data_IF_781481969748
#
_entry.id   IF_781481969748
#
_cell.length_a   1.000
_cell.length_b   1.000
_cell.length_c   1.000
_cell.angle_alpha   90.00
_cell.angle_beta   90.00
_cell.angle_gamma   90.00
#
_symmetry.space_group_name_H-M   'P 1'
#
loop_
_entity.id
_entity.type
_entity.pdbx_description
1 polymer ?
#
# COMPACT_ATOMS: atom_id res chain seq x y z
N UNK A 1 24.90 -17.04 -25.93
CA UNK A 1 23.72 -16.45 -26.37
C UNK A 1 22.25 -17.65 -25.97
N UNK A 2 21.66 -17.41 -24.89
CA UNK A 2 20.28 -18.11 -24.14
C UNK A 2 19.58 -17.19 -24.21
N UNK A 3 18.50 -16.86 -25.06
CA UNK A 3 17.24 -15.82 -24.46
C UNK A 3 16.48 -17.05 -23.71
N UNK A 4 16.11 -16.20 -22.46
CA UNK A 4 15.46 -16.45 -21.19
C UNK A 4 13.87 -16.42 -22.15
N UNK A 5 12.98 -17.51 -21.77
CA UNK A 5 11.69 -17.35 -22.46
C UNK A 5 11.02 -16.04 -22.20
N UNK A 6 10.86 -15.09 -22.45
CA UNK A 6 9.95 -14.54 -22.06
C UNK A 6 8.87 -14.62 -21.57
N UNK A 7 8.75 -14.86 -20.62
CA UNK A 7 7.61 -14.97 -19.39
C UNK A 7 6.68 -13.99 -19.52
N UNK A 8 5.26 -14.76 -20.29
CA UNK A 8 4.59 -14.11 -20.26
C UNK A 8 3.90 -13.82 -18.99
N UNK A 9 3.09 -12.01 -18.79
CA UNK A 9 2.93 -11.60 -17.23
C UNK A 9 1.23 -12.62 -16.67
N UNK A 10 2.07 -13.62 -16.21
CA UNK A 10 1.08 -14.34 -15.48
C UNK A 10 1.18 -13.83 -13.98
N UNK A 11 0.56 -12.84 -13.62
CA UNK A 11 -0.04 -12.16 -12.16
C UNK A 11 0.37 -13.10 -10.84
N UNK A 12 1.74 -12.96 -10.47
CA UNK A 12 2.13 -14.07 -9.75
C UNK A 12 1.40 -14.10 -8.37
N UNK A 13 1.71 -15.33 -7.40
CA UNK A 13 0.40 -15.06 -6.36
C UNK A 13 1.02 -13.74 -5.46
N UNK A 14 1.92 -13.47 -5.34
CA UNK A 14 2.23 -12.32 -4.49
C UNK A 14 2.03 -10.91 -5.05
N UNK A 15 1.41 -10.70 -6.26
CA UNK A 15 1.11 -9.58 -7.09
C UNK A 15 -0.21 -9.74 -7.01
N UNK A 16 -0.92 -10.55 -7.35
CA UNK A 16 -2.15 -11.10 -6.58
C UNK A 16 -2.61 -10.65 -5.42
N UNK A 17 -1.81 -11.25 -4.00
CA UNK A 17 -2.16 -10.96 -3.04
C UNK A 17 -2.02 -9.26 -2.79
N UNK A 18 -1.08 -8.99 -3.13
CA UNK A 18 -0.57 -7.06 -3.17
C UNK A 18 -1.56 -6.23 -3.79
N UNK A 19 -2.04 -6.75 -4.58
CA UNK A 19 -3.23 -6.15 -5.67
C UNK A 19 -4.52 -6.36 -4.65
N UNK A 20 -4.97 -6.81 -4.57
CA UNK A 20 -6.11 -7.80 -3.67
C UNK A 20 -6.14 -7.02 -2.46
N UNK A 21 -4.76 -7.16 -1.38
CA UNK A 21 -4.49 -6.26 -0.24
C UNK A 21 -5.05 -4.51 -0.39
N UNK A 22 -3.93 -4.09 -1.37
CA UNK A 22 -4.20 -3.13 -1.97
C UNK A 22 -5.47 -2.24 -2.03
N UNK A 23 -6.14 -3.01 -2.83
CA UNK A 23 -7.49 -2.64 -3.19
C UNK A 23 -8.50 -2.76 -1.87
N UNK A 24 -8.65 -3.61 -1.05
CA UNK A 24 -9.41 -3.67 0.03
C UNK A 24 -8.92 -2.56 0.92
N UNK A 25 -8.01 -2.57 1.76
CA UNK A 25 -7.71 -1.64 2.96
C UNK A 25 -7.79 -0.19 1.81
N UNK A 26 -7.68 0.38 0.81
CA UNK A 26 -8.18 1.91 -0.13
C UNK A 26 -9.84 1.28 0.25
N UNK A 27 -10.68 0.28 -0.16
CA UNK A 27 -12.02 0.88 -0.49
C UNK A 27 -12.38 0.76 1.25
N UNK A 28 -11.83 0.31 2.49
CA UNK A 28 -12.10 0.47 3.35
C UNK A 28 -11.79 1.53 4.63
N UNK A 29 -10.32 2.62 3.98
CA UNK A 29 -9.98 3.76 3.84
C UNK A 29 -11.00 4.34 3.12
N UNK A 30 -11.93 4.55 2.03
CA UNK A 30 -12.82 5.24 1.65
C UNK A 30 -13.90 5.19 2.18
N UNK A 31 -14.38 4.17 3.29
CA UNK A 31 -15.83 3.75 4.00
C UNK A 31 -15.23 4.72 4.89
N UNK A 32 -14.25 4.54 5.59
CA UNK A 32 -13.60 5.34 7.03
C UNK A 32 -13.67 7.00 6.79
N UNK A 33 -13.70 7.45 5.29
CA UNK A 33 -13.64 8.76 5.26
C UNK A 33 -14.85 9.18 5.01
N UNK A 34 -15.66 8.58 5.09
CA UNK A 34 -17.17 9.24 4.11
C UNK A 34 -17.72 8.90 5.65
N UNK A 35 -17.53 7.90 6.17
CA UNK A 35 -18.56 8.02 7.95
C UNK A 35 -17.74 9.15 8.88
N UNK A 36 -16.72 9.42 8.88
CA UNK A 36 -15.94 10.64 9.08
C UNK A 36 -14.87 11.35 8.42
N UNK A 37 -15.17 12.32 8.24
CA UNK A 37 -14.17 12.93 7.42
C UNK A 37 -12.85 13.02 7.82
N UNK A 38 -12.48 13.07 9.28
CA UNK A 38 -11.35 13.57 10.38
C UNK A 38 -10.30 12.66 9.42
N UNK A 39 -10.37 11.32 8.70
CA UNK A 39 -9.51 10.37 8.55
C UNK A 39 -9.30 10.58 7.19
N UNK A 40 -9.61 11.79 6.60
CA UNK A 40 -8.96 11.97 5.11
C UNK A 40 -8.11 13.27 5.41
N UNK A 41 -7.94 13.91 6.12
CA UNK A 41 -7.11 15.04 6.81
C UNK A 41 -6.10 14.69 6.12
N UNK A 42 -4.70 15.59 5.70
CA UNK A 42 -3.34 15.48 5.66
C UNK A 42 -3.32 14.96 4.23
N UNK A 43 -4.22 14.89 3.54
CA UNK A 43 -4.44 13.85 2.13
C UNK A 43 -4.53 12.86 2.46
N UNK A 44 -4.52 11.89 3.28
CA UNK A 44 -4.36 10.63 3.57
C UNK A 44 -3.00 9.72 3.80
N UNK A 45 -2.27 10.80 3.52
CA UNK A 45 -0.98 10.45 4.10
C UNK A 45 -0.89 9.74 6.02
N UNK A 46 -1.35 10.09 6.59
CA UNK A 46 -1.59 9.24 7.56
C UNK A 46 -1.56 8.08 7.76
N UNK A 47 -2.71 7.66 6.98
CA UNK A 47 -3.44 6.32 6.58
C UNK A 47 -2.47 5.50 5.90
N UNK A 48 -2.06 5.52 4.57
CA UNK A 48 -0.49 5.53 4.08
C UNK A 48 0.74 4.63 4.97
N UNK A 49 0.88 5.80 5.82
CA UNK A 49 2.19 5.21 7.15
C UNK A 49 1.85 3.98 7.62
N UNK A 50 0.62 4.01 8.41
CA UNK A 50 -0.68 3.24 8.98
C UNK A 50 -0.58 1.70 8.06
N UNK A 51 -0.91 2.05 6.96
CA UNK A 51 -0.45 0.61 6.35
C UNK A 51 0.86 0.00 6.14
N UNK A 52 1.60 0.90 6.32
CA UNK A 52 3.41 0.74 6.30
C UNK A 52 3.19 0.36 7.14
N UNK A 53 3.13 0.38 8.41
CA UNK A 53 3.77 -0.01 9.81
C UNK A 53 2.54 -1.16 9.81
N UNK A 54 1.48 -1.58 9.74
CA UNK A 54 0.42 -2.45 10.00
C UNK A 54 1.05 -3.62 8.89
N UNK A 55 1.33 -3.13 7.27
CA UNK A 55 1.57 -4.23 6.58
C UNK A 55 3.07 -5.18 6.54
N UNK A 56 4.20 -3.88 6.54
CA UNK A 56 5.15 -3.98 6.11
C UNK A 56 5.82 -4.35 7.48
N UNK A 57 5.85 -3.45 8.04
CA UNK A 57 6.73 -3.63 10.23
C UNK A 57 6.63 -4.77 11.00
N UNK A 58 5.14 -5.10 10.71
CA UNK A 58 4.17 -6.02 11.73
C UNK A 58 3.91 -7.53 10.66
N UNK A 59 3.03 -7.41 10.08
CA UNK A 59 2.15 -8.64 9.50
C UNK A 59 2.82 -9.08 8.52
N UNK A 60 3.61 -8.82 7.37
CA UNK A 60 4.68 -9.72 6.57
C UNK A 60 5.91 -10.58 7.17
N UNK A 61 6.71 -9.64 7.96
CA UNK A 61 7.46 -10.13 9.22
C UNK A 61 7.39 -11.12 9.85
N UNK A 62 6.13 -11.44 10.74
CA UNK A 62 5.49 -12.20 11.39
C UNK A 62 5.33 -13.38 11.11
N UNK A 63 4.67 -12.95 9.85
CA UNK A 63 4.17 -14.57 9.09
C UNK A 63 5.67 -14.83 7.85
N UNK A 64 6.84 -14.74 8.41
CA UNK A 64 7.85 -14.69 8.01
C UNK A 64 7.67 -14.84 5.96
N UNK A 65 7.29 -14.22 5.80
CA UNK A 65 7.32 -13.75 3.96
C UNK A 65 8.06 -12.35 3.89
N UNK A 66 9.14 -11.72 4.92
CA UNK A 66 10.26 -10.82 4.62
C UNK A 66 11.04 -11.10 5.78
N UNK A 67 11.91 -10.20 5.72
CA UNK A 67 13.03 -10.47 6.88
C UNK A 67 12.39 -9.48 7.99
N UNK A 68 13.32 -9.31 9.16
CA UNK A 68 12.69 -8.15 10.18
C UNK A 68 13.21 -7.01 9.59
N UNK A 69 12.06 -6.04 10.11
CA UNK A 69 12.44 -4.38 9.91
C UNK A 69 13.96 -4.05 10.64
N UNK A 70 13.76 -4.73 11.05
CA UNK A 70 15.76 -4.65 11.97
C UNK A 70 16.63 -4.55 11.55
N UNK A 71 16.89 -6.03 9.96
CA UNK A 71 17.45 -6.22 9.94
C UNK A 71 17.82 -5.22 8.35
N UNK A 72 16.72 -4.23 8.16
CA UNK A 72 16.76 -3.33 6.55
C UNK A 72 17.58 -2.16 6.81
N UNK A 73 18.34 -1.08 5.83
CA UNK A 73 18.61 -0.50 5.84
C UNK A 73 18.18 0.97 6.18
N UNK A 74 18.18 1.71 6.55
CA UNK A 74 17.48 2.90 6.95
C UNK A 74 17.23 3.70 6.02
N UNK A 75 17.65 3.88 3.97
CA UNK A 75 17.42 4.53 3.30
C UNK A 75 15.93 3.36 3.05
N UNK A 76 16.40 1.87 2.44
CA UNK A 76 14.92 1.55 2.03
C UNK A 76 13.67 1.41 2.74
N UNK A 77 13.82 1.72 4.33
CA UNK A 77 12.70 1.77 5.16
C UNK A 77 12.32 3.11 4.94
N UNK A 78 12.60 4.38 4.51
CA UNK A 78 12.53 5.35 4.34
C UNK A 78 11.49 5.73 2.84
N UNK A 79 12.43 4.87 1.86
CA UNK A 79 11.92 4.96 0.48
C UNK A 79 10.75 4.10 0.61
N UNK A 80 10.30 2.99 1.44
CA UNK A 80 9.19 2.29 1.58
C UNK A 80 8.00 3.13 2.37
N UNK A 81 8.04 4.10 2.75
CA UNK A 81 7.24 4.31 3.86
C UNK A 81 7.19 5.89 2.83
N UNK A 82 7.85 6.56 2.07
CA UNK A 82 7.63 7.23 1.23
C UNK A 82 6.48 6.65 0.45
N UNK A 83 6.94 5.45 -0.32
CA UNK A 83 5.83 4.73 -1.54
C UNK A 83 4.13 4.48 -0.54
N UNK A 84 4.44 4.25 1.11
CA UNK A 84 2.91 3.97 1.02
C UNK A 84 2.39 4.97 1.84
N UNK A 85 3.16 6.21 1.62
CA UNK A 85 2.63 7.88 1.61
C UNK A 85 2.16 8.14 0.42
N UNK A 86 2.50 7.74 -0.57
CA UNK A 86 2.16 8.24 -1.99
C UNK A 86 1.20 7.42 -2.36
N UNK A 87 0.74 6.46 -1.75
CA UNK A 87 -0.22 5.65 -1.69
C UNK A 87 -1.16 5.61 -1.40
N UNK A 88 -1.59 6.43 0.00
CA UNK A 88 -2.39 7.11 0.72
C UNK A 88 -3.01 8.12 0.51
N UNK A 89 -1.90 8.96 -0.27
CA UNK A 89 -2.04 10.06 -0.72
C UNK A 89 -3.14 10.05 -1.96
N UNK A 90 -2.90 8.83 -2.79
CA UNK A 90 -3.25 8.76 -4.21
C UNK A 90 -4.63 8.17 -3.75
N UNK A 91 -5.10 7.23 -2.74
CA UNK A 91 -6.12 6.73 -2.62
C UNK A 91 -7.23 8.16 -2.13
N UNK A 92 -6.55 8.93 -1.20
CA UNK A 92 -7.41 10.05 -1.09
C UNK A 92 -8.18 10.70 -2.50
N UNK A 93 -6.74 11.11 -3.14
CA UNK A 93 -7.11 11.99 -4.98
C UNK A 93 -7.90 11.35 -5.63
N UNK A 94 -8.20 9.96 -5.24
CA UNK A 94 -9.24 9.38 -6.13
C UNK A 94 -10.43 9.65 -5.57
N UNK A 95 -10.51 9.01 -4.04
CA UNK A 95 -12.00 9.63 -3.67
C UNK A 95 -12.17 10.74 -3.44
N UNK A 96 -11.82 11.35 -3.31
CA UNK A 96 -11.93 13.22 -3.93
C UNK A 96 -12.52 13.09 -5.88
N UNK A 97 -11.62 12.77 -6.15
CA UNK A 97 -12.01 13.07 -7.68
C UNK A 97 -13.45 12.00 -7.99
N UNK A 98 -13.43 10.98 -7.51
CA UNK A 98 -15.08 10.29 -7.40
C UNK A 98 -16.02 11.00 -6.80
N UNK A 99 -15.83 11.41 -5.51
CA UNK A 99 -16.84 12.56 -4.91
C UNK A 99 -17.16 13.74 -5.53
N UNK A 100 -16.58 14.18 -6.27
CA UNK A 100 -17.05 15.17 -7.47
C UNK A 100 -17.74 14.64 -8.45
N UNK A 101 -17.39 13.66 -8.93
CA UNK A 101 -17.76 13.30 -10.77
C UNK A 101 -19.30 12.88 -10.49
N UNK A 102 -19.37 12.11 -9.19
CA UNK A 102 -20.80 11.58 -8.56
C UNK A 102 -21.55 12.82 -7.82
#
# INVERSE_FOLDING_TARGET
>A
MIRKPLRRPCLTLSQAVHYAFGTGVGAAYGALAEWKPAFARAAGAPFGAAVWVGAHDVTVPALGWSQPPTKEPLPMHALELASHVVYGVTVESVRRLVRRLL
#
